data_IF_853822875293
#
_entry.id   IF_853822875293
#
_cell.length_a   1.000
_cell.length_b   1.000
_cell.length_c   1.000
_cell.angle_alpha   90.00
_cell.angle_beta   90.00
_cell.angle_gamma   90.00
#
_symmetry.space_group_name_H-M   'P 1'
#
loop_
_entity.id
_entity.type
_entity.pdbx_description
1 polymer ?
#
# COMPACT_ATOMS: atom_id res chain seq x y z
N UNK A 1 -18.72 19.53 -11.19
CA UNK A 1 -18.25 19.42 -10.23
C UNK A 1 -18.04 18.10 -9.87
N UNK A 2 -17.27 17.28 -9.79
CA UNK A 2 -16.58 15.72 -9.48
C UNK A 2 -17.81 15.29 -8.75
N UNK A 3 -18.75 14.34 -9.10
CA UNK A 3 -19.90 13.71 -8.27
C UNK A 3 -18.82 13.01 -6.95
N UNK A 4 -19.04 13.03 -5.66
CA UNK A 4 -18.15 12.51 -4.28
C UNK A 4 -20.06 11.89 -3.78
N UNK A 5 -19.74 10.30 -3.64
CA UNK A 5 -20.40 9.56 -3.12
C UNK A 5 -19.96 9.76 -1.70
N UNK A 6 -21.02 9.59 -0.83
CA UNK A 6 -21.44 10.05 0.85
C UNK A 6 -21.05 8.49 1.06
N UNK A 7 -19.62 8.10 2.00
CA UNK A 7 -19.38 7.06 2.85
C UNK A 7 -19.72 7.22 4.40
N UNK A 8 -20.82 6.17 4.59
CA UNK A 8 -21.55 5.81 6.15
C UNK A 8 -20.99 4.89 6.70
N UNK A 9 -20.49 4.93 7.50
CA UNK A 9 -20.00 3.97 8.85
C UNK A 9 -20.40 4.04 9.93
N UNK A 10 -20.87 2.95 10.72
CA UNK A 10 -20.73 3.08 12.45
C UNK A 10 -20.04 2.84 12.64
N UNK A 11 -19.52 3.83 14.40
CA UNK A 11 -18.18 3.48 15.12
C UNK A 11 -19.13 4.41 16.60
N UNK A 12 -18.18 3.24 17.45
CA UNK A 12 -18.15 4.43 18.70
C UNK A 12 -17.76 5.81 18.79
N UNK A 13 -18.68 6.80 19.67
CA UNK A 13 -18.34 7.97 19.29
C UNK A 13 -17.02 8.01 19.91
N UNK A 14 -16.43 7.77 20.66
CA UNK A 14 -15.07 8.00 21.81
C UNK A 14 -14.26 7.35 20.92
N UNK A 15 -14.18 6.23 20.03
CA UNK A 15 -13.52 6.07 19.17
C UNK A 15 -13.05 7.48 17.70
N UNK A 16 -14.46 7.85 17.31
CA UNK A 16 -14.00 9.00 16.53
C UNK A 16 -13.70 9.87 17.38
N UNK A 17 -13.88 10.82 18.15
CA UNK A 17 -13.23 11.50 18.58
C UNK A 17 -11.33 11.38 18.78
N UNK A 18 -10.95 10.48 19.61
CA UNK A 18 -10.14 9.92 19.66
C UNK A 18 -9.15 9.88 18.22
N UNK A 19 -9.61 9.33 17.42
CA UNK A 19 -9.36 9.03 15.98
C UNK A 19 -9.07 10.82 15.19
N UNK A 20 -10.30 11.55 15.74
CA UNK A 20 -10.30 12.73 14.69
C UNK A 20 -9.31 13.43 15.46
N UNK A 21 -8.67 13.85 16.74
CA UNK A 21 -7.83 14.46 17.44
C UNK A 21 -6.13 14.06 16.66
N UNK A 22 -5.76 12.50 17.23
CA UNK A 22 -4.57 11.99 16.21
C UNK A 22 -4.61 12.34 14.90
N UNK A 23 -5.47 12.57 14.00
CA UNK A 23 -5.51 12.79 12.51
C UNK A 23 -5.12 13.91 13.01
N UNK A 24 -6.17 14.63 13.32
CA UNK A 24 -5.71 16.75 13.28
C UNK A 24 -3.91 16.76 13.75
N UNK A 25 -3.73 16.18 14.72
CA UNK A 25 -2.41 16.56 14.77
C UNK A 25 -1.40 16.24 13.69
N UNK A 26 -1.87 14.91 13.06
CA UNK A 26 -1.07 14.86 11.71
C UNK A 26 -1.62 15.54 10.53
N UNK A 27 -2.43 16.52 10.54
CA UNK A 27 -2.80 17.60 9.69
C UNK A 27 -3.76 17.04 8.58
N UNK A 28 -4.59 16.37 9.35
CA UNK A 28 -5.32 15.37 8.45
C UNK A 28 -6.94 15.83 8.96
N UNK A 29 -8.22 15.35 8.16
CA UNK A 29 -9.45 15.17 8.37
C UNK A 29 -9.55 13.66 8.84
N UNK A 30 -10.89 13.36 9.17
CA UNK A 30 -10.92 11.93 8.89
C UNK A 30 -11.70 11.46 7.50
N UNK A 31 -12.29 13.11 7.01
CA UNK A 31 -12.78 12.14 5.73
C UNK A 31 -11.37 12.17 5.08
N UNK A 32 -10.23 13.07 4.94
CA UNK A 32 -9.05 12.92 4.27
C UNK A 32 -8.41 11.15 4.55
N UNK A 33 -8.34 11.01 5.59
CA UNK A 33 -7.85 9.50 6.25
C UNK A 33 -9.14 8.56 5.00
N UNK A 34 -10.21 8.93 5.12
CA UNK A 34 -11.24 7.59 4.82
C UNK A 34 -11.01 7.87 3.14
N UNK A 35 -11.15 8.72 2.59
CA UNK A 35 -10.48 8.86 0.89
C UNK A 35 -9.40 8.08 0.61
N UNK A 36 -8.04 8.29 1.61
CA UNK A 36 -6.70 8.08 1.17
C UNK A 36 -6.98 6.59 1.23
N UNK A 37 -7.44 6.07 2.23
CA UNK A 37 -8.14 4.49 2.67
C UNK A 37 -8.53 3.74 1.45
N UNK A 38 -10.18 4.34 0.92
CA UNK A 38 -10.53 4.07 -0.36
C UNK A 38 -10.35 4.05 -1.46
N UNK A 39 -9.26 5.04 -1.64
CA UNK A 39 -8.53 4.93 -3.18
C UNK A 39 -7.76 4.36 -3.38
N UNK A 40 -6.43 4.17 -2.15
CA UNK A 40 -5.72 2.83 -2.42
C UNK A 40 -5.65 1.85 -2.26
N UNK A 41 -6.82 1.40 -1.68
CA UNK A 41 -7.30 0.00 -1.57
C UNK A 41 -8.24 -0.58 -3.23
N UNK A 42 -8.43 0.19 -3.86
CA UNK A 42 -9.23 0.52 -5.14
C UNK A 42 -7.97 0.65 -5.85
N UNK A 43 -7.04 1.23 -5.92
CA UNK A 43 -6.24 1.06 -6.90
C UNK A 43 -4.84 -0.10 -6.95
N UNK A 44 -5.17 -0.32 -5.38
CA UNK A 44 -3.88 -1.55 -5.05
C UNK A 44 -4.56 -2.89 -5.08
N UNK A 45 -5.49 -2.97 -4.60
CA UNK A 45 -6.34 -4.43 -4.75
C UNK A 45 -6.38 -4.91 -3.52
N UNK A 46 -5.69 -4.22 -2.51
CA UNK A 46 -5.35 -4.39 -1.10
C UNK A 46 -5.46 -3.83 0.12
N UNK A 47 -6.08 -4.02 0.91
CA UNK A 47 -5.86 -2.78 2.18
C UNK A 47 -4.33 -2.34 3.05
N UNK A 48 -4.31 -0.88 2.87
CA UNK A 48 -3.09 -0.24 2.74
C UNK A 48 -2.55 -1.26 4.29
N UNK A 49 -1.32 -1.26 4.38
CA UNK A 49 -0.59 -3.13 5.13
C UNK A 49 -0.66 -2.64 6.56
N UNK A 50 -0.76 -1.28 7.20
CA UNK A 50 -1.18 -0.62 8.53
C UNK A 50 -2.12 -1.80 9.52
N UNK A 51 -3.10 -2.50 8.86
CA UNK A 51 -4.46 -3.25 9.44
C UNK A 51 -3.99 -4.51 9.36
N UNK A 52 -2.74 -4.90 8.59
CA UNK A 52 -2.26 -6.60 8.64
C UNK A 52 -1.65 -6.50 10.02
N UNK A 53 -2.43 -7.23 11.24
CA UNK A 53 -1.47 -8.07 12.32
C UNK A 53 -0.29 -7.92 12.23
N UNK A 54 0.52 -7.40 13.40
CA UNK A 54 2.20 -6.90 13.28
C UNK A 54 2.58 -8.37 13.47
N UNK A 55 1.94 -9.76 13.98
CA UNK A 55 2.19 -10.93 14.07
C UNK A 55 2.75 -11.87 12.40
N UNK A 56 1.48 -11.25 11.57
CA UNK A 56 1.37 -11.45 10.50
C UNK A 56 2.13 -11.39 9.80
N UNK A 57 2.70 -10.07 9.81
CA UNK A 57 4.10 -9.31 8.75
C UNK A 57 5.28 -10.29 9.43
N UNK A 58 4.99 -9.92 10.47
CA UNK A 58 6.65 -10.96 11.13
C UNK A 58 6.53 -12.75 10.73
N UNK A 59 5.88 -13.22 10.80
CA UNK A 59 5.49 -14.25 9.97
C UNK A 59 5.93 -14.30 8.95
N UNK A 60 4.90 -13.40 7.75
CA UNK A 60 5.94 -13.23 6.17
C UNK A 60 7.42 -12.77 6.48
N UNK A 61 7.66 -11.93 7.18
CA UNK A 61 9.04 -11.49 6.73
C UNK A 61 10.11 -12.41 7.24
N UNK A 62 9.66 -13.19 8.74
CA UNK A 62 10.67 -14.88 9.00
C UNK A 62 10.80 -15.57 7.85
N UNK A 63 9.63 -16.04 7.13
CA UNK A 63 9.75 -16.72 5.99
C UNK A 63 10.55 -16.32 4.73
N UNK A 64 10.10 -15.29 4.50
CA UNK A 64 11.03 -14.80 3.33
C UNK A 64 12.52 -14.93 3.52
N UNK A 65 12.97 -14.70 4.81
CA UNK A 65 14.11 -14.50 5.06
C UNK A 65 14.32 -15.83 5.17
N UNK A 66 14.08 -16.73 5.49
CA UNK A 66 14.63 -18.20 5.89
C UNK A 66 14.64 -18.86 4.30
N UNK A 67 14.08 -18.68 3.34
CA UNK A 67 13.37 -18.84 1.88
C UNK A 67 14.98 -18.39 1.68
N UNK A 68 14.88 -17.25 1.36
CA UNK A 68 16.50 -16.66 0.82
C UNK A 68 17.85 -17.29 1.91
N UNK A 69 17.99 -17.74 2.57
CA UNK A 69 18.81 -18.60 3.41
C UNK A 69 19.27 -19.57 2.67
N UNK A 70 17.83 -20.08 2.75
CA UNK A 70 18.16 -22.37 1.85
C UNK A 70 18.24 -21.71 0.27
N UNK A 71 17.87 -20.31 -0.50
CA UNK A 71 18.31 -20.55 -1.74
C UNK A 71 20.05 -20.74 -2.25
N UNK A 72 20.19 -22.00 -2.83
CA UNK A 72 21.42 -22.07 -3.04
C UNK A 72 21.52 -21.52 -4.40
N UNK A 73 21.12 -20.79 -5.52
CA UNK A 73 20.92 -20.40 -6.53
C UNK A 73 22.57 -19.43 -6.72
N UNK A 74 23.34 -19.48 -7.94
CA UNK A 74 24.13 -18.76 -7.41
C UNK A 74 24.37 -17.18 -7.64
N UNK A 75 24.70 -16.31 -7.32
CA UNK A 75 24.90 -14.63 -7.37
C UNK A 75 24.50 -14.28 -8.69
N UNK A 76 23.43 -13.43 -8.64
CA UNK A 76 23.64 -12.92 -9.85
C UNK A 76 24.45 -11.37 -10.04
N UNK A 77 25.12 -11.32 -11.03
CA UNK A 77 25.87 -10.20 -11.28
C UNK A 77 25.17 -8.83 -11.15
N UNK A 78 25.64 -7.48 -10.50
CA UNK A 78 24.47 -6.43 -10.34
C UNK A 78 24.34 -5.64 -11.31
N UNK A 79 24.94 -5.80 -12.68
CA UNK A 79 24.72 -5.16 -13.93
C UNK A 79 23.54 -5.70 -14.67
N UNK A 80 23.63 -7.19 -14.49
CA UNK A 80 22.41 -7.79 -15.02
C UNK A 80 21.32 -7.42 -14.36
N UNK A 81 21.13 -7.50 -12.97
CA UNK A 81 20.09 -6.92 -12.18
C UNK A 81 19.65 -5.63 -12.63
N UNK A 82 20.07 -4.79 -13.19
CA UNK A 82 20.43 -2.80 -13.17
C UNK A 82 19.48 -3.27 -14.64
N UNK A 83 19.65 -4.45 -15.21
CA UNK A 83 19.90 -4.25 -16.86
C UNK A 83 18.10 -5.28 -16.50
N UNK A 84 17.73 -5.63 -16.01
CA UNK A 84 16.74 -6.23 -15.39
C UNK A 84 15.25 -5.52 -15.50
N UNK A 85 16.00 -5.16 -14.21
CA UNK A 85 14.96 -3.87 -13.81
C UNK A 85 14.41 -2.60 -14.77
N UNK A 86 15.30 -2.27 -15.34
CA UNK A 86 15.49 -1.13 -16.49
C UNK A 86 14.32 -1.87 -17.38
N UNK A 87 14.69 -3.03 -17.90
CA UNK A 87 13.59 -3.58 -18.73
C UNK A 87 11.96 -3.36 -18.48
N UNK A 88 11.75 -3.79 -16.74
CA UNK A 88 10.29 -4.18 -16.47
C UNK A 88 10.29 -3.04 -16.15
N UNK A 89 10.82 -2.16 -15.77
CA UNK A 89 10.36 -0.36 -15.92
C UNK A 89 9.92 -0.26 -17.06
N UNK A 90 10.43 0.17 -17.65
CA UNK A 90 9.94 0.50 -19.54
C UNK A 90 8.86 -0.37 -20.19
N UNK A 91 8.56 -1.78 -19.53
CA UNK A 91 7.28 -2.55 -19.69
C UNK A 91 6.21 -1.82 -19.11
N UNK A 92 6.46 -1.40 -17.60
CA UNK A 92 5.14 -1.23 -17.07
C UNK A 92 4.95 -0.01 -17.19
N UNK A 93 5.90 1.04 -17.59
CA UNK A 93 5.69 2.48 -18.58
C UNK A 93 4.84 2.66 -19.63
N UNK A 94 4.93 1.85 -20.85
CA UNK A 94 4.46 1.33 -21.83
C UNK A 94 3.17 0.98 -21.56
N UNK A 95 2.57 0.26 -20.44
CA UNK A 95 1.28 -0.57 -19.88
C UNK A 95 0.46 0.32 -19.74
N UNK A 96 1.30 1.76 -19.24
CA UNK A 96 0.22 2.83 -18.05
C UNK A 96 -0.51 3.79 -19.41
N UNK A 97 -1.71 2.97 -20.14
CA UNK A 97 -2.82 3.98 -20.71
C UNK A 97 -2.84 5.40 -20.17
N UNK A 98 -2.78 6.67 -21.14
CA UNK A 98 -3.11 7.57 -20.16
C UNK A 98 -4.59 7.52 -20.01
N UNK A 99 -4.99 7.89 -18.69
CA UNK A 99 -6.04 8.31 -18.09
C UNK A 99 -6.21 8.98 -18.08
N UNK A 100 -7.21 9.51 -19.20
CA UNK A 100 -7.21 10.98 -19.82
C UNK A 100 -8.37 10.44 -20.96
N UNK A 101 -9.46 10.06 -21.02
CA UNK A 101 -10.35 10.85 -21.72
C UNK A 101 -12.08 10.79 -20.78
#
# INVERSE_FOLDING_TARGET
MAASDLVQARIDPRVKERAAAVLQEAGLTVSDAVRILLTRTANEGALPLELIDPARHEAWFRAKVLEALADTSPATDHAEVKARFAEKRRAALARTPDAKA
#
